data_IF_254444999615
#
_entry.id   IF_254444999615
#
_cell.length_a   1.000
_cell.length_b   1.000
_cell.length_c   1.000
_cell.angle_alpha   90.00
_cell.angle_beta   90.00
_cell.angle_gamma   90.00
#
_symmetry.space_group_name_H-M   'P 1'
#
loop_
_entity.id
_entity.type
_entity.pdbx_description
1 polymer ?
#
# COMPACT_ATOMS: atom_id res chain seq x y z
N UNK A 1 23.91 -15.62 9.78
CA UNK A 1 23.59 -15.07 10.60
C UNK A 1 22.55 -15.10 11.18
N UNK A 2 21.68 -15.76 12.64
CA UNK A 2 20.69 -16.07 12.89
C UNK A 2 20.07 -14.73 13.09
N UNK A 3 19.28 -14.28 12.49
CA UNK A 3 18.28 -13.30 12.86
C UNK A 3 17.07 -13.67 14.30
N UNK A 4 17.83 -13.00 15.11
CA UNK A 4 17.49 -13.40 16.54
C UNK A 4 15.56 -11.91 16.21
N UNK A 5 14.88 -12.94 16.79
CA UNK A 5 13.49 -12.10 17.03
C UNK A 5 13.45 -10.60 18.01
N UNK A 6 13.23 -10.11 18.21
CA UNK A 6 12.93 -9.14 19.00
C UNK A 6 12.89 -9.44 20.30
N UNK A 7 13.78 -9.48 21.87
CA UNK A 7 13.72 -9.57 22.79
C UNK A 7 12.53 -8.68 23.60
N UNK A 8 12.55 -9.00 24.99
CA UNK A 8 11.60 -8.41 26.10
C UNK A 8 12.07 -7.12 26.22
N UNK A 9 13.02 -6.81 26.54
CA UNK A 9 13.48 -5.58 26.80
C UNK A 9 14.03 -4.58 25.82
N UNK A 10 13.68 -5.07 24.22
CA UNK A 10 13.88 -4.27 23.11
C UNK A 10 12.10 -3.34 23.33
N UNK A 11 11.65 -4.46 23.01
CA UNK A 11 10.07 -3.91 23.05
C UNK A 11 9.30 -3.49 24.05
N UNK A 12 9.98 -3.71 25.43
CA UNK A 12 9.74 -2.30 26.62
C UNK A 12 10.53 -1.21 26.10
N UNK A 13 11.57 -0.95 25.43
CA UNK A 13 12.73 0.36 24.91
C UNK A 13 11.37 1.09 23.68
N UNK A 14 11.04 0.69 23.13
CA UNK A 14 9.57 0.65 21.88
C UNK A 14 8.59 1.16 23.10
N UNK A 15 8.03 0.73 23.94
CA UNK A 15 7.10 0.75 24.62
C UNK A 15 7.43 1.96 25.59
N UNK A 16 8.54 2.33 25.90
CA UNK A 16 9.19 3.38 26.72
C UNK A 16 8.92 4.71 25.76
N UNK A 17 9.04 4.71 24.33
CA UNK A 17 9.18 5.69 23.63
C UNK A 17 7.61 6.52 23.63
N UNK A 18 6.80 5.47 23.58
CA UNK A 18 5.20 5.74 24.15
C UNK A 18 4.81 6.36 24.63
N UNK A 19 4.87 6.31 26.07
CA UNK A 19 5.27 6.84 27.48
C UNK A 19 5.90 7.70 27.86
N UNK A 20 5.68 8.87 28.15
CA UNK A 20 6.15 9.97 28.89
C UNK A 20 6.51 9.22 30.53
N UNK A 21 5.75 8.07 31.63
CA UNK A 21 5.73 7.31 32.47
C UNK A 21 6.92 6.61 32.44
N UNK A 22 7.76 6.16 33.81
CA UNK A 22 8.69 4.66 32.97
C UNK A 22 7.58 3.67 33.45
N UNK A 23 8.09 2.63 32.24
CA UNK A 23 7.75 1.41 31.88
C UNK A 23 8.57 0.52 32.88
N UNK A 24 7.70 -0.32 33.76
CA UNK A 24 8.36 -1.28 34.16
C UNK A 24 8.96 -2.72 33.39
N UNK A 25 10.23 -2.89 33.53
CA UNK A 25 10.92 -4.00 32.54
C UNK A 25 9.95 -5.70 32.83
N UNK A 26 9.45 -5.85 31.17
CA UNK A 26 8.79 -6.87 30.91
C UNK A 26 9.29 -8.08 31.33
N UNK A 27 8.75 -9.12 32.00
CA UNK A 27 9.33 -10.31 32.04
C UNK A 27 9.59 -11.65 31.51
N UNK A 28 8.57 -11.23 30.18
CA UNK A 28 8.19 -11.85 29.17
C UNK A 28 7.83 -11.26 28.02
N UNK A 29 8.45 -11.51 26.04
CA UNK A 29 8.00 -11.02 25.04
C UNK A 29 6.79 -10.30 24.96
N UNK A 30 6.04 -11.49 25.51
CA UNK A 30 4.39 -11.62 25.31
C UNK A 30 3.32 -10.50 25.95
N UNK A 31 3.98 -10.31 27.07
CA UNK A 31 3.78 -8.93 28.48
C UNK A 31 4.34 -7.65 27.98
N UNK A 32 5.62 -7.55 27.40
CA UNK A 32 6.17 -6.83 26.93
C UNK A 32 5.21 -6.09 25.43
N UNK A 33 4.92 -7.08 24.67
CA UNK A 33 4.69 -6.72 23.46
C UNK A 33 3.07 -6.77 23.56
N UNK A 34 2.08 -7.13 24.73
CA UNK A 34 1.12 -6.59 24.60
C UNK A 34 0.61 -5.13 25.54
N UNK A 35 1.50 -4.74 26.29
CA UNK A 35 2.22 -3.10 26.86
C UNK A 35 1.87 -2.28 25.34
N UNK A 36 3.01 -2.60 24.51
CA UNK A 36 3.27 -2.21 23.26
C UNK A 36 2.02 -1.80 22.73
N UNK A 37 1.10 -2.89 22.61
CA UNK A 37 0.06 -3.39 21.29
C UNK A 37 -1.13 -1.92 22.26
N UNK A 38 -1.30 -2.01 23.46
CA UNK A 38 -2.16 -1.03 24.35
C UNK A 38 -1.76 0.38 23.89
N UNK A 39 -0.53 1.05 24.32
CA UNK A 39 0.09 2.08 24.04
C UNK A 39 0.24 2.29 22.90
N UNK A 40 0.20 1.77 21.24
CA UNK A 40 -0.19 2.05 20.03
C UNK A 40 -1.51 2.40 19.67
N UNK A 41 -2.35 1.44 20.33
CA UNK A 41 -3.96 1.93 20.67
C UNK A 41 -4.76 3.00 21.29
N UNK A 42 -3.97 3.68 22.08
CA UNK A 42 -4.21 4.83 22.57
C UNK A 42 -3.47 5.66 22.20
N UNK A 43 -2.82 5.25 21.12
CA UNK A 43 -1.96 6.71 20.60
C UNK A 43 -2.41 7.30 18.85
N UNK A 44 -3.06 5.87 18.25
CA UNK A 44 -3.22 5.76 16.56
C UNK A 44 -4.69 5.14 16.55
N UNK A 45 -4.84 4.00 17.75
CA UNK A 45 -6.63 3.86 17.65
C UNK A 45 -6.42 2.29 17.12
N UNK A 46 -7.45 0.98 17.59
CA UNK A 46 -7.48 -0.20 17.72
C UNK A 46 -7.11 -0.38 16.31
N UNK A 47 -7.34 -0.08 15.08
CA UNK A 47 -7.56 -0.88 13.82
C UNK A 47 -5.82 -0.24 13.65
N UNK A 48 -5.46 0.74 13.78
CA UNK A 48 -4.26 0.78 12.77
C UNK A 48 -2.71 0.32 13.85
N UNK A 49 -3.14 0.14 15.79
CA UNK A 49 -2.32 -0.30 16.43
C UNK A 49 -2.21 -2.07 16.13
N UNK A 50 -3.09 -2.51 15.55
CA UNK A 50 -3.20 -3.77 15.06
C UNK A 50 -1.94 -4.09 13.95
N UNK A 51 -2.14 -3.30 12.74
CA UNK A 51 -1.10 -3.43 12.11
C UNK A 51 0.46 -2.68 11.90
N UNK A 52 0.07 -1.65 12.83
CA UNK A 52 1.64 -1.22 13.54
C UNK A 52 2.03 -2.10 14.24
N UNK A 53 1.99 -2.69 15.39
CA UNK A 53 2.41 -3.66 16.09
C UNK A 53 2.93 -4.72 15.17
N UNK A 54 1.89 -5.78 14.21
CA UNK A 54 2.60 -6.58 13.76
C UNK A 54 3.83 -6.16 12.76
N UNK A 55 4.00 -5.20 12.45
CA UNK A 55 4.85 -4.22 11.33
C UNK A 55 5.93 -4.16 12.47
N UNK A 56 5.90 -3.61 13.58
CA UNK A 56 7.00 -3.11 14.45
C UNK A 56 7.62 -4.81 14.41
N UNK A 57 6.64 -5.73 15.03
CA UNK A 57 7.28 -6.70 15.48
C UNK A 57 8.29 -8.15 14.48
N UNK A 58 7.73 -7.59 13.09
CA UNK A 58 8.06 -8.54 12.11
C UNK A 58 9.39 -7.78 11.79
N UNK A 59 9.87 -7.08 12.56
CA UNK A 59 11.20 -6.08 12.62
C UNK A 59 12.12 -6.93 12.64
N UNK A 60 13.71 -7.35 11.79
CA UNK A 60 14.84 -8.05 11.85
C UNK A 60 15.81 -7.23 13.36
N UNK A 61 15.56 -6.20 13.42
CA UNK A 61 16.16 -5.60 14.27
C UNK A 61 15.56 -4.67 14.96
N UNK A 62 16.32 -4.09 16.69
CA UNK A 62 15.69 -2.98 17.40
C UNK A 62 15.23 -1.44 16.61
N UNK A 63 16.38 -1.29 15.74
CA UNK A 63 16.97 0.13 14.91
C UNK A 63 15.54 0.39 13.96
N UNK A 64 15.16 -1.34 13.31
CA UNK A 64 14.38 -1.21 12.44
C UNK A 64 13.17 -1.08 13.30
N UNK A 65 12.52 -1.89 14.05
CA UNK A 65 11.52 -1.68 14.64
C UNK A 65 10.82 -0.38 15.08
N UNK A 66 12.55 0.39 15.49
CA UNK A 66 12.23 1.83 15.94
C UNK A 66 12.11 2.67 14.52
N UNK A 67 12.28 2.44 13.71
CA UNK A 67 12.31 3.48 12.73
C UNK A 67 10.65 3.00 12.23
N UNK A 68 10.46 1.80 11.98
CA UNK A 68 9.17 1.45 12.25
C UNK A 68 7.88 2.21 12.84
N UNK A 69 8.30 2.37 13.95
CA UNK A 69 7.83 3.14 15.64
C UNK A 69 7.29 4.62 15.20
N UNK A 70 8.76 5.23 14.75
CA UNK A 70 8.51 6.52 14.25
C UNK A 70 7.73 7.06 13.29
N UNK A 71 8.09 6.18 12.12
CA UNK A 71 6.99 5.96 10.87
C UNK A 71 5.52 6.12 11.17
N UNK A 72 5.36 5.60 12.34
CA UNK A 72 3.78 5.05 12.62
C UNK A 72 3.09 6.31 13.48
N UNK A 73 3.83 7.09 14.16
CA UNK A 73 3.57 7.95 14.84
C UNK A 73 4.13 9.26 13.94
N UNK A 74 4.47 9.46 13.20
CA UNK A 74 4.84 10.32 12.11
C UNK A 74 3.14 11.01 11.22
N UNK A 75 3.23 9.33 10.78
CA UNK A 75 2.04 9.15 9.97
C UNK A 75 0.67 9.64 10.72
N UNK A 76 0.46 9.31 12.06
CA UNK A 76 -0.30 9.92 12.58
C UNK A 76 -1.07 10.98 12.84
N UNK A 77 0.17 11.92 12.46
CA UNK A 77 -0.31 13.64 12.29
C UNK A 77 -0.19 14.45 11.08
N UNK A 78 -0.91 13.90 10.14
CA UNK A 78 -0.37 14.43 8.59
C UNK A 78 -1.62 13.71 7.93
N UNK A 79 -2.43 14.96 7.57
CA UNK A 79 -3.18 14.65 6.12
C UNK A 79 -1.73 15.04 5.02
N UNK A 80 -1.90 13.92 3.88
CA UNK A 80 -0.93 14.54 3.08
C UNK A 80 -1.54 15.80 2.64
N UNK A 81 -1.43 16.77 2.77
CA UNK A 81 -1.14 17.60 1.84
C UNK A 81 0.05 17.61 0.70
N UNK A 82 -0.18 17.57 -0.40
CA UNK A 82 0.34 17.72 -1.48
C UNK A 82 1.85 18.50 -0.95
N UNK A 83 2.99 18.39 -1.15
CA UNK A 83 3.91 19.23 -1.80
C UNK A 83 5.14 18.35 -2.66
N UNK A 84 4.96 18.98 -3.54
CA UNK A 84 5.72 18.36 -4.35
C UNK A 84 7.52 19.29 -4.35
N UNK A 85 8.67 18.79 -4.54
CA UNK A 85 9.55 18.47 -5.62
C UNK A 85 10.35 17.99 -5.14
N UNK A 86 11.64 17.92 -6.34
CA UNK A 86 11.25 17.53 -7.74
C UNK A 86 12.05 16.39 -8.08
N UNK A 87 12.01 16.24 -9.39
CA UNK A 87 12.00 15.17 -10.53
C UNK A 87 13.70 14.77 -10.73
N UNK A 88 14.08 12.80 -10.45
CA UNK A 88 15.10 12.63 -10.80
C UNK A 88 13.91 11.33 -11.57
N UNK A 89 14.37 10.73 -12.78
CA UNK A 89 14.20 9.69 -13.06
C UNK A 89 15.15 8.19 -13.11
N UNK A 90 14.69 7.35 -13.08
CA UNK A 90 14.26 5.77 -12.49
C UNK A 90 15.30 5.05 -12.70
N UNK A 91 15.39 4.42 -11.38
CA UNK A 91 16.39 3.36 -11.24
C UNK A 91 15.25 2.41 -10.34
N UNK A 92 14.91 1.13 -10.92
CA UNK A 92 14.58 0.23 -10.52
C UNK A 92 15.16 -0.24 -9.07
N UNK A 93 14.39 -0.75 -8.12
CA UNK A 93 14.41 -1.85 -7.35
C UNK A 93 12.94 -2.45 -6.64
N UNK A 94 12.80 -3.41 -6.90
CA UNK A 94 11.72 -4.61 -6.09
C UNK A 94 11.61 -4.77 -4.69
N UNK A 95 10.33 -4.10 -3.83
CA UNK A 95 9.70 -4.50 -3.24
C UNK A 95 8.23 -3.99 -2.52
N UNK A 96 7.66 -5.10 -1.55
CA UNK A 96 6.35 -5.48 -2.15
C UNK A 96 5.17 -4.73 -2.61
N UNK A 97 4.09 -5.06 -3.20
CA UNK A 97 3.00 -4.89 -4.41
C UNK A 97 1.73 -4.46 -3.65
N UNK A 98 1.90 -4.65 -2.19
CA UNK A 98 0.70 -4.28 -1.81
C UNK A 98 0.36 -2.57 -1.76
N UNK A 99 0.93 -2.37 -1.35
CA UNK A 99 0.72 -0.09 -1.22
C UNK A 99 0.55 0.33 -2.62
N UNK A 100 0.95 -0.29 -3.78
CA UNK A 100 0.81 0.34 -5.48
C UNK A 100 -0.13 -0.30 -5.70
N UNK A 101 -1.01 -1.52 -5.25
CA UNK A 101 -2.54 -1.78 -5.72
C UNK A 101 -3.47 -0.80 -5.06
N UNK A 102 -3.66 -0.09 -3.81
CA UNK A 102 -4.42 0.46 -3.28
C UNK A 102 -4.28 2.26 -4.21
N UNK A 103 -2.93 2.66 -3.98
CA UNK A 103 -2.64 3.74 -4.61
C UNK A 103 -3.27 3.82 -5.87
N UNK A 104 -3.05 2.72 -6.53
CA UNK A 104 -4.10 2.45 -8.35
C UNK A 104 -5.35 2.68 -7.93
N UNK A 105 -5.50 2.26 -7.12
CA UNK A 105 -6.99 2.07 -6.38
C UNK A 105 -7.78 3.84 -6.41
N UNK A 106 -7.12 3.95 -5.51
CA UNK A 106 -7.31 5.43 -4.53
C UNK A 106 -6.99 6.39 -6.37
N UNK A 107 -6.49 6.19 -6.98
CA UNK A 107 -5.93 7.02 -8.12
C UNK A 107 -6.97 6.65 -8.68
N UNK A 108 -8.03 5.86 -9.48
CA UNK A 108 -9.00 5.73 -10.42
C UNK A 108 -10.01 6.53 -9.03
N UNK A 109 -10.17 6.12 -8.15
CA UNK A 109 -11.47 6.97 -7.56
C UNK A 109 -11.56 8.53 -7.27
N UNK A 110 -10.41 9.18 -7.69
CA UNK A 110 -9.96 10.37 -7.83
C UNK A 110 -10.21 10.73 -9.41
N UNK A 111 -10.79 9.71 -9.81
CA UNK A 111 -11.10 9.86 -11.30
C UNK A 111 -9.33 10.05 -12.59
N UNK A 112 -8.24 9.78 -11.65
CA UNK A 112 -7.48 10.00 -12.75
C UNK A 112 -7.15 7.92 -13.38
N UNK A 113 -7.16 8.16 -14.53
CA UNK A 113 -6.57 7.00 -15.29
C UNK A 113 -5.93 5.90 -14.74
N UNK A 114 -5.57 4.59 -14.70
CA UNK A 114 -4.71 4.17 -13.80
C UNK A 114 -3.31 3.72 -15.01
N UNK A 115 -1.99 3.42 -14.91
CA UNK A 115 -0.81 3.40 -15.66
C UNK A 115 -1.40 1.88 -16.29
N UNK A 116 -1.14 1.94 -17.49
CA UNK A 116 -1.20 0.29 -18.23
C UNK A 116 -0.50 -0.69 -17.77
N UNK A 117 -1.00 -1.65 -17.95
CA UNK A 117 -0.02 -2.81 -17.47
C UNK A 117 0.95 -3.13 -18.77
N UNK A 118 2.22 -2.90 -18.18
CA UNK A 118 3.51 -3.64 -19.13
C UNK A 118 3.08 -5.11 -19.41
N UNK A 119 3.68 -4.97 -20.90
CA UNK A 119 3.39 -6.47 -22.03
C UNK A 119 4.68 -6.63 -22.54
N UNK A 120 5.96 -5.48 -22.35
CA UNK A 120 6.98 -5.84 -22.96
C UNK A 120 7.85 -6.82 -23.32
N UNK A 121 7.08 -7.82 -22.18
CA UNK A 121 7.75 -9.57 -22.51
C UNK A 121 7.27 -9.84 -23.71
N UNK A 122 8.12 -10.85 -24.61
CA UNK A 122 7.55 -11.14 -25.59
C UNK A 122 6.47 -12.77 -25.63
N UNK A 123 6.35 -13.06 -24.39
CA UNK A 123 5.07 -14.27 -23.82
C UNK A 123 3.76 -13.09 -23.99
N UNK A 124 3.55 -12.03 -24.00
CA UNK A 124 2.59 -11.34 -23.93
C UNK A 124 2.09 -10.83 -25.28
N UNK A 125 3.05 -10.94 -25.92
CA UNK A 125 3.04 -10.51 -27.36
C UNK A 125 1.68 -10.42 -28.05
N UNK A 126 0.42 -11.28 -27.94
CA UNK A 126 -0.47 -12.04 -28.39
C UNK A 126 -1.78 -10.63 -27.87
N UNK A 127 -1.61 -10.35 -26.60
CA UNK A 127 -2.07 -9.54 -25.32
C UNK A 127 -1.93 -7.96 -25.47
N UNK A 128 -1.05 -7.36 -26.40
CA UNK A 128 -0.37 -6.20 -26.25
C UNK A 128 -1.67 -5.40 -27.24
N UNK A 129 -2.49 -6.00 -28.26
CA UNK A 129 -3.34 -5.66 -29.20
C UNK A 129 -4.28 -5.41 -28.54
N UNK A 130 -5.39 -6.37 -27.65
CA UNK A 130 -5.96 -6.24 -26.67
C UNK A 130 -5.81 -4.56 -25.99
N UNK A 131 -4.79 -4.81 -25.20
CA UNK A 131 -4.18 -3.82 -24.10
C UNK A 131 -4.44 -2.55 -24.64
N UNK A 132 -4.03 -2.72 -26.38
CA UNK A 132 -3.74 -1.19 -27.10
C UNK A 132 -5.68 -0.84 -27.07
N UNK A 133 -6.14 -1.22 -28.08
CA UNK A 133 -8.05 -1.10 -27.55
C UNK A 133 -8.26 -0.96 -26.38
N UNK A 134 -8.31 -1.25 -25.59
CA UNK A 134 -8.95 -0.50 -23.88
C UNK A 134 -8.42 0.28 -23.64
N UNK A 135 -6.67 1.06 -23.91
CA UNK A 135 -6.34 2.16 -23.54
C UNK A 135 -6.87 3.42 -24.31
N UNK A 136 -6.77 3.13 -25.41
CA UNK A 136 -7.84 3.91 -26.71
C UNK A 136 -9.51 3.73 -26.20
N UNK A 137 -10.31 2.83 -25.42
CA UNK A 137 -11.44 3.34 -24.98
C UNK A 137 -11.37 3.78 -23.67
N UNK A 138 -10.47 3.98 -22.82
CA UNK A 138 -10.26 4.25 -21.68
C UNK A 138 -9.99 6.04 -21.93
N UNK A 139 -9.20 6.19 -22.85
CA UNK A 139 -8.88 7.51 -23.20
C UNK A 139 -10.49 8.28 -23.99
N UNK A 140 -10.82 7.53 -25.01
CA UNK A 140 -11.63 8.33 -25.32
C UNK A 140 -13.24 8.35 -24.13
N UNK A 141 -13.14 7.98 -23.18
CA UNK A 141 -13.78 7.46 -21.84
C UNK A 141 -15.36 6.73 -22.04
N UNK A 142 -15.00 5.71 -22.89
CA UNK A 142 -16.41 5.31 -23.62
C UNK A 142 -16.66 3.90 -22.66
N UNK A 143 -17.10 4.11 -21.41
CA UNK A 143 -17.60 3.44 -20.60
C UNK A 143 -18.32 1.77 -21.28
N UNK A 144 -19.04 2.32 -22.04
CA UNK A 144 -20.15 1.26 -22.87
C UNK A 144 -19.32 0.24 -23.07
N UNK A 145 -18.52 0.30 -24.34
CA UNK A 145 -17.47 -0.41 -25.09
C UNK A 145 -16.58 -1.22 -24.23
N UNK A 146 -15.93 -0.25 -23.24
CA UNK A 146 -15.21 -0.62 -21.80
C UNK A 146 -16.03 -2.18 -21.20
N UNK A 147 -16.63 -2.07 -20.62
CA UNK A 147 -17.74 -3.18 -20.31
C UNK A 147 -18.28 -3.95 -21.10
N UNK A 148 -18.43 -4.14 -22.49
CA UNK A 148 -18.75 -4.54 -23.60
C UNK A 148 -17.56 -5.15 -24.10
N UNK A 149 -16.45 -4.91 -23.42
CA UNK A 149 -15.37 -5.92 -23.57
C UNK A 149 -14.81 -7.19 -23.18
N UNK A 150 -15.56 -8.19 -23.39
CA UNK A 150 -15.31 -9.37 -22.84
C UNK A 150 -14.14 -10.03 -22.85
N UNK A 151 -13.10 -10.37 -21.10
CA UNK A 151 -11.75 -10.68 -21.01
C UNK A 151 -12.30 -12.03 -20.06
N UNK A 152 -11.79 -13.27 -21.06
CA UNK A 152 -11.57 -14.51 -20.29
C UNK A 152 -10.88 -14.26 -18.85
N UNK A 153 -10.97 -14.62 -18.01
CA UNK A 153 -9.54 -14.48 -16.80
C UNK A 153 -9.08 -15.68 -16.37
N UNK A 154 -8.75 -16.21 -17.41
CA UNK A 154 -8.27 -17.82 -17.22
C UNK A 154 -6.56 -17.58 -17.11
N UNK A 155 -6.20 -16.73 -17.08
CA UNK A 155 -4.44 -16.54 -16.83
C UNK A 155 -3.67 -15.58 -16.32
N UNK A 156 -3.16 -15.07 -15.84
CA UNK A 156 -2.51 -13.72 -15.56
C UNK A 156 -2.44 -12.80 -16.24
N UNK A 157 -2.43 -12.52 -17.78
CA UNK A 157 -2.18 -11.65 -18.58
C UNK A 157 -3.88 -11.22 -18.74
N UNK A 158 -5.14 -12.12 -19.15
CA UNK A 158 -5.91 -12.02 -19.15
C UNK A 158 -6.84 -10.87 -17.83
N UNK A 159 -6.30 -11.69 -17.05
CA UNK A 159 -6.78 -11.36 -15.23
C UNK A 159 -6.13 -9.59 -14.94
N UNK A 160 -4.96 -9.37 -15.87
CA UNK A 160 -4.38 -7.70 -15.19
C UNK A 160 -5.32 -7.11 -16.15
N UNK A 161 -5.28 -7.24 -17.64
CA UNK A 161 -6.00 -6.53 -18.39
C UNK A 161 -8.01 -6.69 -18.27
N UNK A 162 -8.43 -7.05 -17.19
CA UNK A 162 -9.95 -7.24 -16.79
C UNK A 162 -9.72 -6.07 -15.58
N UNK A 163 -8.77 -6.64 -14.65
CA UNK A 163 -8.46 -5.28 -13.85
C UNK A 163 -8.61 -3.91 -14.23
N UNK A 164 -7.27 -4.04 -15.57
CA UNK A 164 -6.80 -2.64 -15.62
C UNK A 164 -8.53 -1.95 -16.18
N UNK A 165 -8.97 -2.73 -17.20
CA UNK A 165 -10.69 -2.21 -17.67
C UNK A 165 -11.37 -1.72 -16.59
N UNK A 166 -11.56 -2.35 -15.56
CA UNK A 166 -12.29 -2.30 -14.01
C UNK A 166 -12.06 -0.79 -13.56
N UNK A 167 -10.91 -0.49 -13.45
CA UNK A 167 -10.37 0.64 -12.96
C UNK A 167 -10.19 2.02 -13.95
N UNK A 168 -10.02 1.65 -15.11
CA UNK A 168 -10.33 2.61 -16.23
C UNK A 168 -11.94 3.03 -15.75
N UNK A 169 -12.76 1.86 -15.89
CA UNK A 169 -14.09 2.27 -15.59
C UNK A 169 -14.38 3.32 -14.44
N UNK A 170 -14.05 2.57 -12.99
CA UNK A 170 -14.15 3.18 -12.14
C UNK A 170 -13.96 4.89 -11.83
N UNK A 171 -12.40 4.87 -12.61
CA UNK A 171 -11.90 6.78 -13.18
C UNK A 171 -12.67 7.48 -13.59
N UNK A 172 -13.56 6.76 -14.97
CA UNK A 172 -14.08 7.65 -15.79
C UNK A 172 -15.65 7.58 -14.91
N UNK A 173 -16.04 6.99 -14.13
CA UNK A 173 -17.72 6.93 -13.64
C UNK A 173 -17.15 8.60 -12.31
N UNK A 174 -15.90 8.18 -11.37
CA UNK A 174 -15.47 9.49 -10.78
C UNK A 174 -15.43 10.52 -11.33
N UNK A 175 -14.72 10.81 -12.73
CA UNK A 175 -14.64 12.31 -13.30
C UNK A 175 -15.98 12.70 -13.51
N UNK A 176 -16.79 11.80 -14.09
CA UNK A 176 -17.96 12.54 -14.55
C UNK A 176 -19.44 12.52 -13.30
N UNK A 177 -19.29 11.98 -12.41
CA UNK A 177 -19.65 12.35 -11.42
C UNK A 177 -18.78 14.39 -10.42
N UNK A 178 -17.85 14.45 -10.66
CA UNK A 178 -17.27 15.28 -10.00
C UNK A 178 -17.61 16.17 -10.94
N UNK A 179 -17.74 16.10 -12.28
CA UNK A 179 -17.96 17.43 -13.20
C UNK A 179 -19.54 17.67 -13.38
N UNK A 180 -20.41 16.90 -12.29
CA UNK A 180 -22.01 16.68 -12.60
C UNK A 180 -22.72 18.11 -11.22
#
# INVERSE_FOLDING_TARGET
MKTKALTAAQIDMLAQRLSESQIEPSVSTKKAGDSLARLLAAQIGNDRAGLAFTSIMTAATAEQAEARLTLVLDYGNTEPANEAAPVDEPKTTTAPASGKRQAILNQAHTGALPPAPDFSKPTHARFRAKLAQIVALAEAGDIAALQAFEINPVSSSPKAIARYRDLCVIAILARTQVAA
#
